data_IF_236435519396
#
_entry.id   IF_236435519396
#
_cell.length_a   1.000
_cell.length_b   1.000
_cell.length_c   1.000
_cell.angle_alpha   90.00
_cell.angle_beta   90.00
_cell.angle_gamma   90.00
#
_symmetry.space_group_name_H-M   'P 1'
#
loop_
_entity.id
_entity.type
_entity.pdbx_description
1 polymer ?
#
# COMPACT_ATOMS: atom_id res chain seq x y z
N UNK A 1 9.80 -12.31 -8.02
CA UNK A 1 9.76 -11.96 -6.59
C UNK A 1 10.79 -10.48 -6.01
N UNK A 2 10.35 -9.45 -6.20
CA UNK A 2 10.70 -8.28 -5.65
C UNK A 2 10.34 -7.53 -4.30
N UNK A 3 11.72 -7.02 -3.64
CA UNK A 3 11.04 -6.48 -2.19
C UNK A 3 11.73 -4.88 -2.44
N UNK A 4 10.62 -4.32 -1.81
CA UNK A 4 10.85 -2.61 -2.16
C UNK A 4 10.99 -1.75 -0.69
N UNK A 5 12.17 -1.02 -0.27
CA UNK A 5 12.12 -0.46 1.00
C UNK A 5 10.60 0.65 0.06
N UNK A 6 9.66 1.41 1.21
CA UNK A 6 8.83 2.31 1.07
C UNK A 6 8.88 3.33 2.45
N UNK A 7 8.60 4.39 1.69
CA UNK A 7 8.46 5.63 2.79
C UNK A 7 7.24 6.46 2.50
N UNK A 8 6.64 6.25 3.36
CA UNK A 8 4.99 7.28 3.39
C UNK A 8 5.36 8.38 4.26
N UNK A 9 4.32 9.38 3.50
CA UNK A 9 4.13 10.35 4.16
C UNK A 9 2.85 11.00 3.94
N UNK A 10 1.94 10.81 5.02
CA UNK A 10 0.95 11.44 5.20
C UNK A 10 0.30 12.73 5.73
N UNK A 11 -0.62 13.42 5.48
CA UNK A 11 -1.04 14.17 6.47
C UNK A 11 -1.97 13.79 6.69
N UNK A 12 -2.41 13.80 7.68
CA UNK A 12 -3.13 12.52 9.13
C UNK A 12 -3.40 13.64 10.37
N UNK A 13 -4.59 14.69 10.24
CA UNK A 13 -4.39 15.69 11.60
C UNK A 13 -3.56 16.25 11.88
N UNK A 14 -1.97 15.94 11.21
CA UNK A 14 -0.60 16.40 11.30
C UNK A 14 0.41 15.60 10.18
N UNK A 15 1.44 15.79 10.61
CA UNK A 15 2.63 14.92 9.51
C UNK A 15 2.92 13.95 9.98
N UNK A 16 2.42 12.22 9.49
CA UNK A 16 2.77 11.09 9.83
C UNK A 16 3.70 10.69 8.80
N UNK A 17 4.54 10.23 9.35
CA UNK A 17 5.99 9.49 8.67
C UNK A 17 5.68 7.89 8.75
N UNK A 18 6.07 7.35 8.15
CA UNK A 18 6.55 6.05 7.85
C UNK A 18 7.44 5.10 6.88
N UNK A 19 8.12 4.06 7.76
CA UNK A 19 8.99 3.41 6.83
C UNK A 19 8.28 2.17 6.57
N UNK A 20 8.18 1.21 5.39
CA UNK A 20 7.49 0.06 5.10
C UNK A 20 8.59 -1.02 4.26
N UNK A 21 8.22 -1.88 4.23
CA UNK A 21 8.49 -2.87 3.32
C UNK A 21 7.60 -3.19 2.27
N UNK A 22 7.51 -3.36 0.82
CA UNK A 22 6.89 -3.90 0.08
C UNK A 22 7.26 -4.96 -0.81
N UNK A 23 6.88 -6.28 -0.75
CA UNK A 23 6.90 -7.37 -1.41
C UNK A 23 6.48 -7.94 -2.70
N UNK A 24 6.22 -7.80 -3.79
CA UNK A 24 5.43 -7.81 -4.89
C UNK A 24 6.10 -9.04 -5.85
N UNK A 25 5.44 -9.88 -6.48
CA UNK A 25 5.94 -10.89 -7.61
C UNK A 25 4.92 -11.01 -8.77
N UNK A 26 5.66 -11.08 -10.02
CA UNK A 26 4.92 -11.01 -11.38
C UNK A 26 4.44 -12.32 -11.96
N UNK A 27 3.42 -12.04 -12.79
CA UNK A 27 2.72 -13.33 -13.68
C UNK A 27 3.33 -12.68 -15.53
N UNK A 28 3.55 -13.32 -16.20
CA UNK A 28 3.65 -12.74 -17.60
C UNK A 28 2.45 -13.72 -18.25
N UNK A 29 1.53 -13.49 -18.68
CA UNK A 29 0.35 -13.90 -20.02
C UNK A 29 1.29 -13.16 -21.39
N UNK A 30 0.65 -14.45 -22.19
CA UNK A 30 0.15 -13.76 -23.41
C UNK A 30 0.28 -11.99 -23.96
N UNK A 31 -0.11 -11.60 -23.34
CA UNK A 31 -0.17 -9.89 -23.59
C UNK A 31 -1.02 -9.15 -22.26
N UNK A 32 -0.35 -9.67 -20.96
CA UNK A 32 -0.91 -9.50 -19.40
C UNK A 32 0.18 -9.73 -18.43
N UNK A 33 -0.03 -8.88 -17.71
CA UNK A 33 1.02 -8.40 -16.57
C UNK A 33 0.02 -8.62 -15.38
N UNK A 34 0.37 -9.01 -14.70
CA UNK A 34 -0.26 -9.57 -13.27
C UNK A 34 0.52 -9.43 -12.07
N UNK A 35 0.59 -8.50 -11.13
CA UNK A 35 1.41 -8.45 -10.06
C UNK A 35 0.97 -7.78 -8.82
N UNK A 36 0.99 -9.20 -8.09
CA UNK A 36 0.27 -9.69 -6.57
C UNK A 36 1.37 -8.63 -5.93
N UNK A 37 0.91 -8.06 -4.71
CA UNK A 37 1.88 -7.54 -3.96
C UNK A 37 1.20 -8.00 -2.24
N UNK A 38 2.08 -7.28 -1.25
CA UNK A 38 1.90 -7.25 -0.01
C UNK A 38 3.01 -6.07 0.40
N UNK A 39 2.48 -5.34 1.59
CA UNK A 39 3.46 -4.13 2.44
C UNK A 39 3.10 -4.36 3.68
N UNK A 40 3.78 -3.80 4.56
CA UNK A 40 3.77 -3.62 6.17
C UNK A 40 4.37 -2.05 5.84
N UNK A 41 3.56 -1.29 6.79
CA UNK A 41 4.27 -0.12 7.05
C UNK A 41 4.29 0.47 8.92
N UNK A 42 4.92 0.39 9.47
CA UNK A 42 5.15 0.96 10.70
C UNK A 42 5.46 2.81 10.50
N UNK A 43 4.09 3.35 10.97
CA UNK A 43 3.72 4.75 10.93
C UNK A 43 4.37 5.07 12.79
N UNK A 44 4.90 6.28 12.48
CA UNK A 44 5.74 6.83 13.81
C UNK A 44 4.33 8.15 13.43
N UNK A 45 3.95 8.04 14.85
CA UNK A 45 2.59 9.51 15.09
C UNK A 45 3.36 10.94 14.73
N UNK A 46 2.61 11.77 14.90
CA UNK A 46 2.62 13.19 14.47
C UNK A 46 4.29 13.64 14.80
N UNK A 47 5.06 13.94 13.63
CA UNK A 47 6.45 14.57 13.55
C UNK A 47 6.88 15.76 14.96
N UNK A 48 5.75 16.42 15.51
CA UNK A 48 5.37 17.03 16.69
C UNK A 48 5.28 16.37 18.09
N UNK A 49 4.74 15.28 18.27
CA UNK A 49 4.35 14.94 19.16
C UNK A 49 5.35 14.04 19.49
N UNK A 50 5.80 13.57 21.12
CA UNK A 50 6.94 12.49 21.13
C UNK A 50 6.18 11.17 21.94
N UNK A 51 4.61 11.09 21.77
CA UNK A 51 3.71 9.77 21.98
C UNK A 51 4.26 9.18 20.61
N UNK A 52 4.77 8.11 20.98
CA UNK A 52 5.34 6.67 20.11
C UNK A 52 4.00 6.33 19.67
N UNK A 53 3.22 6.44 18.64
CA UNK A 53 1.90 5.91 18.34
C UNK A 53 2.96 4.68 17.26
N UNK A 54 2.59 3.55 17.90
CA UNK A 54 3.05 2.24 17.50
C UNK A 54 1.88 1.88 16.13
N UNK A 55 1.50 2.24 14.81
CA UNK A 55 0.33 2.28 14.35
C UNK A 55 1.32 1.42 13.27
N UNK A 56 0.44 0.53 12.78
CA UNK A 56 1.03 -0.64 11.91
C UNK A 56 -0.12 -0.92 10.55
N UNK A 57 0.35 -0.73 9.25
CA UNK A 57 -0.67 -0.78 8.46
C UNK A 57 -0.37 -1.80 7.43
N UNK A 58 -0.95 -2.60 6.76
CA UNK A 58 -0.95 -3.99 6.11
C UNK A 58 -1.86 -3.58 4.65
N UNK A 59 -0.77 -3.75 4.04
CA UNK A 59 -1.46 -3.27 2.61
C UNK A 59 -1.14 -4.86 1.76
N UNK A 60 -2.31 -5.45 0.94
CA UNK A 60 -2.16 -6.66 0.18
C UNK A 60 -2.66 -5.82 -1.25
N UNK A 61 -2.34 -6.16 -2.05
CA UNK A 61 -3.26 -5.86 -3.47
C UNK A 61 -2.73 -6.73 -4.94
N UNK A 62 -3.51 -5.83 -5.51
CA UNK A 62 -2.68 -6.89 -7.20
C UNK A 62 -3.06 -5.75 -8.20
N UNK A 63 -1.87 -5.54 -9.24
CA UNK A 63 -1.79 -4.55 -10.38
C UNK A 63 -1.66 -5.43 -11.78
N UNK A 64 -3.22 -5.25 -12.25
CA UNK A 64 -2.95 -6.05 -13.66
C UNK A 64 -3.05 -4.83 -14.87
N UNK A 65 -2.09 -5.51 -15.72
CA UNK A 65 -1.98 -4.83 -17.09
C UNK A 65 -2.41 -5.64 -18.26
N UNK A 66 -3.03 -5.71 -18.91
CA UNK A 66 -3.18 -5.65 -20.73
C UNK A 66 -3.37 -5.39 -21.68
N UNK A 67 -2.45 -6.21 -22.02
CA UNK A 67 -1.96 -4.73 -23.77
C UNK A 67 -0.98 -3.95 -23.51
N UNK A 68 -1.12 -3.29 -24.64
CA UNK A 68 -0.19 -1.40 -23.90
C UNK A 68 -0.93 -0.25 -23.31
N UNK A 69 -2.18 -0.63 -23.16
CA UNK A 69 -3.01 0.39 -22.96
C UNK A 69 -3.41 0.31 -21.68
N UNK A 70 -4.33 -0.63 -21.21
CA UNK A 70 -4.98 -1.10 -20.48
C UNK A 70 -4.53 -1.65 -18.89
N UNK A 71 -5.23 -1.23 -18.01
CA UNK A 71 -4.70 -1.77 -16.71
C UNK A 71 -6.16 -1.98 -15.61
N UNK A 72 -6.06 -2.53 -14.76
CA UNK A 72 -7.07 -2.39 -13.94
C UNK A 72 -6.08 -3.05 -12.36
N UNK A 73 -6.45 -2.56 -10.98
CA UNK A 73 -5.51 -2.48 -9.83
C UNK A 73 -6.68 -2.51 -8.82
N UNK A 74 -6.88 -3.50 -7.98
CA UNK A 74 -7.48 -3.40 -6.68
C UNK A 74 -6.11 -3.74 -5.54
N UNK A 75 -6.87 -3.39 -3.91
CA UNK A 75 -6.03 -3.43 -2.60
C UNK A 75 -6.95 -3.33 -1.49
N UNK A 76 -6.63 -3.95 -0.79
CA UNK A 76 -6.87 -3.77 0.50
C UNK A 76 -6.34 -2.95 1.64
N UNK A 77 -6.68 -2.07 2.33
CA UNK A 77 -5.43 -2.03 3.64
C UNK A 77 -6.20 -2.12 4.86
N UNK A 78 -5.45 -2.58 5.95
CA UNK A 78 -5.88 -3.17 7.34
C UNK A 78 -5.41 -2.33 7.90
N UNK A 79 -5.20 -1.64 9.27
CA UNK A 79 -4.55 -0.60 10.11
C UNK A 79 -4.92 -1.11 10.94
N UNK A 80 -3.96 -0.92 12.37
CA UNK A 80 -3.81 -1.59 14.07
C UNK A 80 -3.25 -0.35 15.15
N UNK A 81 -4.24 0.39 15.20
CA UNK A 81 -3.47 1.71 16.37
C UNK A 81 -3.16 1.05 17.67
N UNK A 82 -2.59 1.95 18.24
CA UNK A 82 -2.51 1.16 20.02
C UNK A 82 -3.20 1.80 20.80
N UNK A 83 -4.26 2.14 20.53
CA UNK A 83 -5.72 2.12 21.16
C UNK A 83 -6.84 1.79 20.51
N UNK A 84 -6.54 0.07 20.06
CA UNK A 84 -7.87 -0.54 19.61
C UNK A 84 -8.47 -0.17 18.53
N UNK A 85 -8.12 1.04 17.92
CA UNK A 85 -8.95 1.15 16.79
C UNK A 85 -8.01 0.41 15.50
N UNK A 86 -9.16 0.19 14.65
CA UNK A 86 -8.96 -0.87 13.53
C UNK A 86 -9.46 -0.51 12.29
N UNK A 87 -9.34 -0.05 11.11
CA UNK A 87 -9.36 0.68 10.12
C UNK A 87 -9.39 -0.67 9.03
N UNK A 88 -10.28 -1.01 8.05
CA UNK A 88 -10.15 -1.64 6.96
C UNK A 88 -10.54 -0.59 5.77
N UNK A 89 -10.03 -0.94 4.65
CA UNK A 89 -9.99 0.16 3.46
C UNK A 89 -9.90 -0.61 2.46
N UNK A 90 -10.70 -1.02 1.33
CA UNK A 90 -10.42 -1.56 -0.02
C UNK A 90 -10.50 -0.19 -1.19
N UNK A 91 -9.95 -0.62 -1.96
CA UNK A 91 -9.89 0.82 -3.24
C UNK A 91 -8.97 -0.10 -4.55
N UNK A 92 -9.55 0.01 -5.58
CA UNK A 92 -9.80 -0.32 -6.75
C UNK A 92 -9.93 0.43 -7.81
N UNK A 93 -9.02 0.24 -8.96
CA UNK A 93 -9.05 1.00 -10.18
C UNK A 93 -8.45 0.71 -11.48
N UNK A 94 -8.98 1.56 -12.18
CA UNK A 94 -8.52 1.19 -13.99
C UNK A 94 -8.15 2.25 -14.37
N UNK A 95 -7.19 1.87 -15.15
CA UNK A 95 -6.10 2.74 -16.63
C UNK A 95 -6.82 2.20 -17.83
N UNK A 96 -6.56 3.34 -18.64
CA UNK A 96 -6.68 3.39 -20.17
C UNK A 96 -6.11 4.62 -20.39
N UNK A 97 -4.88 4.35 -20.96
CA UNK A 97 -4.21 5.02 -22.53
C UNK A 97 -4.63 5.03 -23.31
N UNK A 98 -4.38 6.10 -24.09
CA UNK A 98 -5.42 6.55 -25.34
C UNK A 98 -4.33 6.94 -26.49
#
# INVERSE_FOLDING_TARGET
>A
MQLQPQVLLRHADGMEAGAGLRVSTWHEGQRSLLQPYAAVYWLSGDMHDSRKSDRRELQAGVDLQWGVRRGAWAGLNAEHGGRGQRRISAQMGLRMAW
#
